data_IF_200959913003
#
_entry.id   IF_200959913003
#
_cell.length_a   1.000
_cell.length_b   1.000
_cell.length_c   1.000
_cell.angle_alpha   90.00
_cell.angle_beta   90.00
_cell.angle_gamma   90.00
#
_symmetry.space_group_name_H-M   'P 1'
#
loop_
_entity.id
_entity.type
_entity.pdbx_description
1 polymer ?
#
# COMPACT_ATOMS: atom_id res chain seq x y z
N UNK A 1 14.36 -1.92 -16.45
CA UNK A 1 13.26 -1.78 -15.23
C UNK A 1 14.09 -2.02 -13.45
N UNK A 2 13.37 -1.14 -12.94
CA UNK A 2 14.34 -0.72 -11.58
C UNK A 2 14.32 -1.67 -10.72
N UNK A 3 14.74 -2.49 -10.47
CA UNK A 3 14.71 -3.75 -10.09
C UNK A 3 14.87 -3.28 -7.98
N UNK A 4 15.59 -2.23 -8.02
CA UNK A 4 15.10 -1.31 -6.66
C UNK A 4 13.87 -1.08 -5.97
N UNK A 5 13.08 -0.70 -7.02
CA UNK A 5 11.56 -0.87 -6.62
C UNK A 5 11.01 -1.77 -5.86
N UNK A 6 10.91 -3.17 -6.98
CA UNK A 6 10.44 -3.72 -6.28
C UNK A 6 10.69 -4.90 -5.36
N UNK A 7 12.00 -4.12 -4.55
CA UNK A 7 13.33 -4.59 -3.21
C UNK A 7 11.76 -4.16 -2.16
N UNK A 8 12.16 -2.47 -2.64
CA UNK A 8 12.36 -2.11 -1.50
C UNK A 8 10.47 -2.28 -1.11
N UNK A 9 9.85 -2.15 -2.00
CA UNK A 9 7.93 -2.50 -1.83
C UNK A 9 7.73 -3.79 -0.82
N UNK A 10 8.41 -5.20 -2.05
CA UNK A 10 8.73 -6.41 -1.03
C UNK A 10 9.31 -6.71 0.15
N UNK A 11 10.32 -5.49 0.90
CA UNK A 11 10.81 -5.63 2.09
C UNK A 11 9.73 -4.88 3.23
N UNK A 12 8.92 -3.60 2.78
CA UNK A 12 8.13 -3.05 3.33
C UNK A 12 6.83 -3.89 3.42
N UNK A 13 6.40 -5.04 2.74
CA UNK A 13 5.12 -5.79 2.47
C UNK A 13 5.43 -7.04 3.88
N UNK A 14 6.81 -7.07 3.37
CA UNK A 14 7.49 -8.37 5.01
C UNK A 14 7.43 -8.03 6.15
N UNK A 15 7.88 -6.59 6.18
CA UNK A 15 7.32 -5.95 7.36
C UNK A 15 5.72 -5.93 8.22
N UNK A 16 5.59 -5.30 6.92
CA UNK A 16 4.04 -5.32 7.10
C UNK A 16 3.53 -6.81 7.73
N UNK A 17 3.42 -7.78 7.42
CA UNK A 17 3.39 -8.93 7.89
C UNK A 17 4.17 -9.54 9.58
N UNK A 18 4.59 -8.54 9.51
CA UNK A 18 5.49 -8.63 11.13
C UNK A 18 4.87 -7.69 12.08
N UNK A 19 4.07 -6.82 11.67
CA UNK A 19 4.06 -6.10 12.44
C UNK A 19 3.10 -6.59 13.75
N UNK A 20 3.67 -6.05 14.86
CA UNK A 20 2.85 -6.49 16.17
C UNK A 20 2.23 -5.62 16.32
N UNK A 21 2.22 -4.06 16.13
CA UNK A 21 1.08 -3.04 16.92
C UNK A 21 0.37 -2.13 15.43
N UNK A 22 -0.96 -1.20 15.46
CA UNK A 22 -1.27 -0.55 14.83
C UNK A 22 -0.71 0.55 13.76
N UNK A 23 0.09 0.77 15.17
CA UNK A 23 0.75 1.68 14.46
C UNK A 23 1.88 1.46 13.93
N UNK A 24 2.55 0.76 13.99
CA UNK A 24 3.69 0.50 13.01
C UNK A 24 3.05 -0.33 11.67
N UNK A 25 1.59 -1.32 11.43
CA UNK A 25 1.63 -1.20 10.48
C UNK A 25 0.63 -0.42 9.53
N UNK A 26 0.36 0.71 10.30
CA UNK A 26 -0.21 2.04 9.51
C UNK A 26 1.00 2.93 8.79
N UNK A 27 2.21 3.19 9.66
CA UNK A 27 3.55 3.53 9.13
C UNK A 27 3.89 2.77 7.78
N UNK A 28 3.66 1.86 8.09
CA UNK A 28 4.32 0.56 6.68
C UNK A 28 3.61 0.39 5.37
N UNK A 29 2.27 0.70 5.94
CA UNK A 29 1.65 0.93 4.78
C UNK A 29 1.51 2.45 3.62
N UNK A 30 1.68 3.30 4.94
CA UNK A 30 2.10 4.46 4.17
C UNK A 30 3.22 4.94 3.44
N UNK A 31 3.98 3.91 3.83
CA UNK A 31 5.35 3.83 3.62
C UNK A 31 4.99 3.32 2.01
N UNK A 32 4.57 2.10 1.88
CA UNK A 32 4.31 1.18 0.68
C UNK A 32 3.61 2.51 -0.19
N UNK A 33 3.09 3.11 0.38
CA UNK A 33 1.95 3.96 -1.17
C UNK A 33 3.25 4.46 -1.28
N UNK A 34 3.55 5.57 -0.55
CA UNK A 34 4.74 6.71 -0.84
C UNK A 34 5.47 6.43 -1.76
N UNK A 35 6.05 4.95 -2.24
CA UNK A 35 7.17 4.37 -2.76
C UNK A 35 6.46 4.00 -4.27
N UNK A 36 5.37 3.49 -4.13
CA UNK A 36 4.56 3.50 -5.04
C UNK A 36 4.16 4.93 -6.14
N UNK A 37 4.02 5.60 -5.82
CA UNK A 37 3.49 7.13 -6.00
C UNK A 37 4.87 7.83 -6.28
N UNK A 38 5.87 7.76 -5.29
CA UNK A 38 7.19 8.56 -5.97
C UNK A 38 8.04 7.61 -7.34
N UNK A 39 7.76 6.26 -7.41
CA UNK A 39 8.26 5.67 -8.73
C UNK A 39 7.23 6.09 -9.89
N UNK A 40 6.17 6.69 -9.91
CA UNK A 40 5.62 6.94 -11.25
C UNK A 40 5.99 8.05 -11.63
N UNK A 41 6.95 9.01 -10.91
CA UNK A 41 7.22 10.27 -11.17
C UNK A 41 6.16 11.42 -11.13
N UNK A 42 4.74 11.40 -10.55
CA UNK A 42 3.92 11.73 -10.53
C UNK A 42 3.88 13.40 -9.26
N UNK A 43 4.86 13.73 -9.05
CA UNK A 43 5.72 14.74 -7.92
C UNK A 43 4.01 15.85 -7.14
N UNK A 44 3.35 16.02 -7.95
CA UNK A 44 1.97 16.43 -7.57
C UNK A 44 1.26 15.72 -6.77
N UNK A 45 1.85 14.24 -6.62
CA UNK A 45 0.48 13.42 -5.65
C UNK A 45 1.13 13.09 -4.75
N UNK A 46 2.67 13.57 -4.53
CA UNK A 46 3.63 13.04 -3.52
C UNK A 46 2.54 13.86 -1.93
N UNK A 47 1.96 15.22 -2.46
CA UNK A 47 1.16 15.96 -1.22
C UNK A 47 0.11 15.39 -0.95
N UNK A 48 -0.54 14.71 -2.20
CA UNK A 48 -1.63 13.45 -1.52
C UNK A 48 -1.31 12.36 -0.49
N UNK A 49 0.04 11.94 -0.73
CA UNK A 49 0.40 10.77 0.29
C UNK A 49 0.00 10.95 1.69
N UNK A 50 0.06 12.51 1.95
CA UNK A 50 0.31 12.91 3.15
C UNK A 50 -1.07 13.24 3.78
N UNK A 51 -2.02 13.40 2.98
CA UNK A 51 -3.61 13.65 3.21
C UNK A 51 -4.20 12.24 3.19
N UNK A 52 -3.24 11.44 2.25
CA UNK A 52 -3.57 9.76 2.76
C UNK A 52 -3.30 9.09 3.61
N UNK A 53 -2.25 9.43 4.42
CA UNK A 53 -1.71 9.27 5.62
C UNK A 53 -2.50 9.83 6.72
N UNK A 54 -3.26 11.21 7.06
CA UNK A 54 -3.82 11.77 7.59
C UNK A 54 -5.31 10.72 7.67
N UNK A 55 -5.64 10.52 6.67
CA UNK A 55 -6.94 9.55 6.26
C UNK A 55 -6.65 8.14 6.85
N UNK A 56 -6.31 7.89 6.36
CA UNK A 56 -5.40 6.19 7.00
C UNK A 56 -5.35 6.37 8.62
N UNK A 57 -5.24 7.47 8.93
CA UNK A 57 -4.62 7.47 10.78
C UNK A 57 -6.09 7.74 11.16
N UNK A 58 -7.11 8.08 10.89
CA UNK A 58 -8.46 8.42 11.80
C UNK A 58 -9.21 7.48 11.48
N UNK A 59 -8.95 6.35 10.08
CA UNK A 59 -9.64 5.04 9.58
C UNK A 59 -8.93 4.10 10.30
N UNK A 60 -8.34 3.59 10.87
CA UNK A 60 -7.46 2.56 11.22
C UNK A 60 -8.05 2.38 12.63
N UNK A 61 -7.95 3.17 13.55
CA UNK A 61 -8.72 2.50 14.57
C UNK A 61 -9.88 1.99 14.43
N UNK A 62 -10.24 1.86 13.88
CA UNK A 62 -11.96 0.96 13.49
C UNK A 62 -11.47 -0.38 12.35
N UNK A 63 -10.49 -0.16 12.24
CA UNK A 63 -9.61 -1.88 11.31
C UNK A 63 -9.19 -3.10 12.29
N UNK A 64 -9.74 -3.71 12.33
CA UNK A 64 -9.59 -5.52 13.39
C UNK A 64 -8.33 -5.73 12.41
N UNK A 65 -7.48 -6.56 13.28
CA UNK A 65 -6.42 -7.10 12.93
C UNK A 65 -6.31 -8.00 11.73
N UNK A 66 -8.14 -9.03 11.62
CA UNK A 66 -7.70 -9.98 10.56
C UNK A 66 -7.72 -9.32 9.18
N UNK A 67 -7.83 -8.04 9.38
CA UNK A 67 -8.13 -7.19 7.60
C UNK A 67 -6.96 -6.70 7.26
N UNK A 68 -5.58 -6.76 8.18
CA UNK A 68 -4.34 -6.56 7.77
C UNK A 68 -3.62 -7.64 6.61
N UNK A 69 -4.19 -8.73 7.13
CA UNK A 69 -3.51 -10.04 6.01
C UNK A 69 -4.30 -9.68 4.73
N UNK A 70 -5.19 -9.46 4.69
CA UNK A 70 -5.93 -8.95 2.90
C UNK A 70 -5.39 -7.66 2.56
N UNK A 71 -4.99 -6.47 3.28
CA UNK A 71 -4.67 -5.65 2.71
C UNK A 71 -3.05 -5.86 2.18
N UNK A 72 -2.21 -6.65 2.88
CA UNK A 72 -1.18 -7.44 2.68
C UNK A 72 -0.68 -8.31 1.53
N UNK A 73 -1.90 -8.79 1.40
CA UNK A 73 -1.94 -9.99 0.15
C UNK A 73 -2.43 -9.45 -1.08
N UNK A 74 -3.01 -8.07 -0.92
CA UNK A 74 -3.36 -6.96 -1.66
C UNK A 74 -2.55 -6.67 -2.41
N UNK A 75 -1.29 -5.93 -1.48
CA UNK A 75 0.08 -5.73 -1.96
C UNK A 75 1.29 -6.08 -2.94
N UNK A 76 0.70 -7.45 -2.27
CA UNK A 76 1.61 -8.23 -2.96
C UNK A 76 1.22 -8.33 -4.32
N UNK A 77 -0.11 -8.81 -4.82
CA UNK A 77 -1.04 -9.08 -6.20
C UNK A 77 -0.29 -7.73 -6.94
N UNK A 78 -0.26 -6.31 -5.97
CA UNK A 78 0.05 -5.07 -7.38
C UNK A 78 1.42 -5.14 -7.21
N UNK A 79 2.85 -5.65 -6.51
CA UNK A 79 3.40 -5.90 -6.70
C UNK A 79 4.29 -6.70 -8.09
N UNK A 80 3.63 -8.07 -8.00
CA UNK A 80 3.32 -9.04 -8.77
C UNK A 80 2.87 -8.62 -9.88
N UNK A 81 2.03 -8.04 -10.27
CA UNK A 81 1.48 -7.21 -11.73
C UNK A 81 2.28 -6.67 -11.95
N UNK A 82 2.55 -5.75 -11.38
CA UNK A 82 4.04 -4.54 -12.04
C UNK A 82 5.19 -5.22 -12.41
N UNK A 83 5.70 -6.17 -11.76
CA UNK A 83 6.31 -6.50 -12.01
C UNK A 83 7.22 -7.69 -13.05
N UNK A 84 5.71 -8.32 -13.29
CA UNK A 84 5.22 -8.62 -14.83
C UNK A 84 4.55 -8.07 -15.42
N UNK A 85 5.06 -6.42 -15.59
CA UNK A 85 4.56 -5.91 -16.82
C UNK A 85 3.35 -5.76 -16.89
N UNK A 86 2.36 -6.30 -16.37
CA UNK A 86 0.74 -6.29 -16.36
C UNK A 86 -0.19 -5.03 -15.72
N UNK A 87 0.47 -3.62 -16.41
CA UNK A 87 0.03 -2.56 -15.76
C UNK A 87 -1.78 -2.66 -15.34
N UNK A 88 -2.57 -3.10 -16.72
CA UNK A 88 -4.14 -3.12 -16.04
C UNK A 88 -4.62 -3.52 -14.66
N UNK A 89 -3.78 -4.77 -15.00
CA UNK A 89 -4.00 -5.58 -13.41
C UNK A 89 -3.47 -5.20 -12.01
N UNK A 90 -2.67 -4.45 -12.22
CA UNK A 90 -1.51 -3.56 -10.96
C UNK A 90 -2.81 -2.33 -10.93
N UNK A 91 -3.14 -1.58 -11.93
CA UNK A 91 -4.35 -0.43 -11.96
C UNK A 91 -5.89 -1.02 -11.39
N UNK A 92 -6.28 -1.97 -11.92
CA UNK A 92 -7.52 -2.79 -11.36
C UNK A 92 -7.24 -3.20 -9.83
N UNK A 93 -6.06 -3.92 -9.08
CA UNK A 93 -6.16 -4.02 -7.76
C UNK A 93 -5.61 -3.53 -7.37
N UNK A 94 -4.41 -2.18 -7.50
CA UNK A 94 -4.56 -0.65 -6.45
C UNK A 94 -5.57 -0.30 -6.57
N UNK A 95 -6.97 -0.37 -7.32
CA UNK A 95 -7.84 0.39 -7.25
C UNK A 95 -9.04 -0.25 -6.50
N UNK A 96 -9.23 -1.31 -6.60
CA UNK A 96 -9.74 -2.52 -5.57
C UNK A 96 -9.63 -2.14 -4.38
N UNK A 97 -8.35 -1.99 -4.03
CA UNK A 97 -7.33 -1.82 -2.76
C UNK A 97 -7.54 -1.14 -2.11
N UNK A 98 -7.49 0.28 -2.40
CA UNK A 98 -8.23 1.61 -1.76
C UNK A 98 -9.63 1.69 -1.83
N UNK A 99 -10.58 1.19 -2.67
CA UNK A 99 -11.87 0.93 -2.50
C UNK A 99 -12.26 0.60 -1.18
N UNK A 100 -11.39 -1.05 -1.39
CA UNK A 100 -11.64 -1.86 -0.52
C UNK A 100 -11.20 -1.31 1.34
N UNK A 101 -10.91 -0.34 1.49
CA UNK A 101 -10.30 0.70 2.63
C UNK A 101 -11.39 1.49 2.87
N UNK A 102 -12.05 2.04 2.09
CA UNK A 102 -13.56 3.04 2.20
C UNK A 102 -15.04 2.02 2.03
N UNK A 103 -14.86 0.80 2.17
CA UNK A 103 -15.96 0.05 2.67
C UNK A 103 -15.69 -0.58 4.31
N UNK A 104 -14.61 -0.44 4.88
CA UNK A 104 -14.46 -0.69 6.57
C UNK A 104 -15.11 0.20 7.33
N UNK A 105 -16.28 1.26 6.81
CA UNK A 105 -16.02 2.36 7.68
C UNK A 105 -17.73 1.57 7.90
#
# INVERSE_FOLDING_TARGET
QDESLYNKLNAINAELRQAGSLSRWVKLDIAFHRELISASGLSPLMAFTDVLAVFFGRFRDSVRKAEWSCGIESHQRVIDALKAGRVQEADKELRTHIESHRERI
#
